data_IF_551285596867
#
_entry.id   IF_551285596867
#
_cell.length_a   1.000
_cell.length_b   1.000
_cell.length_c   1.000
_cell.angle_alpha   90.00
_cell.angle_beta   90.00
_cell.angle_gamma   90.00
#
_symmetry.space_group_name_H-M   'P 1'
#
loop_
_entity.id
_entity.type
_entity.pdbx_description
1 polymer ?
#
# COMPACT_ATOMS: atom_id res chain seq x y z
N UNK A 1 26.70 -13.05 21.15
CA UNK A 1 25.77 -11.71 21.63
C UNK A 1 25.77 -12.32 22.90
N UNK A 2 26.16 -11.02 23.99
CA UNK A 2 26.16 -11.10 25.37
C UNK A 2 24.25 -10.42 25.69
N UNK A 3 23.53 -11.17 26.02
CA UNK A 3 22.14 -10.96 26.21
C UNK A 3 22.15 -10.08 27.76
N UNK A 4 22.66 -8.98 27.36
CA UNK A 4 22.87 -8.12 28.29
C UNK A 4 21.38 -7.83 28.66
N UNK A 5 20.90 -7.65 30.17
CA UNK A 5 19.02 -7.14 29.81
C UNK A 5 19.49 -5.77 31.52
N UNK A 6 19.08 -4.25 31.03
CA UNK A 6 19.26 -3.15 31.96
C UNK A 6 18.00 -2.48 32.15
N UNK A 7 17.59 -2.27 33.64
CA UNK A 7 16.53 -1.44 33.69
C UNK A 7 17.32 -0.32 34.17
N UNK A 8 17.21 0.86 33.41
CA UNK A 8 17.05 2.32 33.19
C UNK A 8 15.57 2.82 34.23
N UNK A 9 15.81 3.84 34.28
CA UNK A 9 14.80 4.76 35.48
C UNK A 9 13.81 5.13 34.96
N UNK A 10 13.89 5.74 33.40
CA UNK A 10 12.45 6.33 32.79
C UNK A 10 12.89 6.39 31.13
N UNK A 11 12.18 6.34 30.38
CA UNK A 11 12.47 6.22 29.24
C UNK A 11 12.65 7.47 28.40
N UNK A 12 13.01 8.41 28.78
CA UNK A 12 14.23 9.93 28.45
C UNK A 12 15.36 9.53 28.51
N UNK A 13 15.65 8.49 29.94
CA UNK A 13 17.59 7.59 30.09
C UNK A 13 17.64 7.64 28.98
N UNK A 14 16.87 7.35 27.53
CA UNK A 14 17.59 6.87 25.93
C UNK A 14 18.21 7.83 25.56
N UNK A 15 18.31 9.40 26.00
CA UNK A 15 19.02 10.19 24.89
C UNK A 15 20.22 9.87 25.49
N UNK A 16 20.82 9.16 26.78
CA UNK A 16 22.17 8.88 27.16
C UNK A 16 23.31 7.90 26.32
N UNK A 17 22.03 7.04 25.71
CA UNK A 17 22.33 5.85 24.46
C UNK A 17 22.36 6.25 23.05
N UNK A 18 22.02 7.55 22.65
CA UNK A 18 22.35 8.01 21.42
C UNK A 18 23.49 9.06 21.39
N UNK A 19 24.20 8.84 19.85
CA UNK A 19 25.19 9.20 19.98
C UNK A 19 25.44 10.23 18.42
N UNK A 20 26.26 11.27 18.00
CA UNK A 20 26.46 11.82 17.06
C UNK A 20 26.35 11.20 15.51
N UNK A 21 25.11 11.23 14.67
CA UNK A 21 24.90 10.29 13.73
C UNK A 21 24.04 9.27 13.84
N UNK A 22 23.73 8.93 15.00
CA UNK A 22 22.58 8.01 15.47
C UNK A 22 21.33 8.47 14.45
N UNK A 23 20.32 7.95 14.14
CA UNK A 23 18.79 8.31 13.21
C UNK A 23 17.83 7.55 14.17
N UNK A 24 17.10 8.41 14.68
CA UNK A 24 15.54 7.52 14.89
C UNK A 24 14.53 7.90 13.77
N UNK A 25 14.33 6.49 13.81
CA UNK A 25 13.15 6.56 12.65
C UNK A 25 11.94 6.31 13.24
N UNK A 26 10.99 7.15 13.35
CA UNK A 26 9.45 7.48 13.63
C UNK A 26 8.55 7.07 12.63
N UNK A 27 7.95 5.86 12.87
CA UNK A 27 6.87 5.72 12.00
C UNK A 27 5.83 6.77 12.36
N UNK A 28 5.39 7.67 11.52
CA UNK A 28 4.05 8.06 12.01
C UNK A 28 2.72 7.78 10.56
N UNK A 29 1.93 7.16 10.96
CA UNK A 29 0.77 6.18 10.27
C UNK A 29 -0.26 7.24 10.12
N UNK A 30 -0.98 7.77 9.43
CA UNK A 30 -2.41 8.50 9.15
C UNK A 30 -2.64 7.32 8.34
N UNK A 31 -4.07 6.23 8.92
CA UNK A 31 -4.90 5.63 8.43
C UNK A 31 -5.70 6.20 7.41
N UNK A 32 -5.60 5.91 6.19
CA UNK A 32 -7.24 5.96 5.44
C UNK A 32 -7.49 5.31 4.76
N UNK A 33 -9.24 4.96 5.05
CA UNK A 33 -9.47 3.65 4.53
C UNK A 33 -9.59 3.82 2.92
N UNK A 34 -8.92 2.94 2.51
CA UNK A 34 -8.18 2.81 1.23
C UNK A 34 -8.18 1.22 0.52
N UNK A 35 -9.03 0.67 0.96
CA UNK A 35 -9.18 -0.61 0.26
C UNK A 35 -10.96 -0.58 -0.62
N UNK A 36 -10.54 -1.02 -1.87
CA UNK A 36 -11.32 -1.48 -2.47
C UNK A 36 -11.61 -2.49 -3.02
N UNK A 37 -12.80 -3.32 -3.09
CA UNK A 37 -13.17 -4.90 -3.61
C UNK A 37 -13.92 -4.53 -4.84
N UNK A 38 -13.46 -5.73 -5.94
CA UNK A 38 -13.85 -5.68 -6.66
C UNK A 38 -14.12 -7.12 -7.60
N UNK A 39 -14.24 -6.91 -8.78
CA UNK A 39 -13.91 -8.56 -9.72
C UNK A 39 -13.04 -7.96 -10.55
N UNK A 40 -12.66 -9.31 -11.30
CA UNK A 40 -12.07 -9.20 -12.93
C UNK A 40 -12.65 -9.63 -13.61
N UNK A 41 -13.25 -8.50 -14.70
CA UNK A 41 -13.73 -8.06 -15.88
C UNK A 41 -13.13 -9.81 -16.63
N UNK A 42 -14.24 -10.29 -17.17
CA UNK A 42 -13.78 -11.71 -17.83
C UNK A 42 -14.27 -12.72 -17.16
N UNK A 43 -13.66 -12.83 -15.57
CA UNK A 43 -13.04 -14.33 -15.13
C UNK A 43 -14.40 -13.99 -13.70
N UNK A 44 -14.84 -12.84 -13.21
CA UNK A 44 -15.66 -12.67 -12.52
C UNK A 44 -15.05 -12.89 -11.09
N UNK A 45 -13.80 -13.91 -10.89
CA UNK A 45 -12.89 -13.72 -10.07
C UNK A 45 -12.73 -12.71 -9.06
N UNK A 46 -12.84 -12.18 -7.77
CA UNK A 46 -12.35 -11.27 -6.59
C UNK A 46 -11.24 -10.96 -6.72
N UNK A 47 -11.21 -9.52 -6.17
CA UNK A 47 -10.38 -8.81 -6.09
C UNK A 47 -10.33 -7.61 -4.89
N UNK A 48 -9.55 -7.67 -4.29
CA UNK A 48 -9.14 -6.73 -3.29
C UNK A 48 -7.98 -5.63 -3.77
N UNK A 49 -8.10 -4.76 -3.48
CA UNK A 49 -7.52 -3.53 -3.91
C UNK A 49 -7.21 -2.24 -3.03
N UNK A 50 -6.06 -2.39 -2.57
CA UNK A 50 -5.40 -1.63 -1.18
C UNK A 50 -4.65 -0.22 -2.12
N UNK A 51 -5.47 0.66 -2.29
CA UNK A 51 -4.54 1.91 -2.28
C UNK A 51 -3.57 2.53 -1.93
N UNK A 52 -2.23 3.09 -2.03
CA UNK A 52 -0.90 3.22 -1.30
C UNK A 52 -0.47 4.50 -1.75
N UNK A 53 0.07 4.67 -3.04
CA UNK A 53 0.46 6.15 -3.06
C UNK A 53 -0.72 6.60 -4.31
N UNK A 54 -0.88 8.33 -4.43
CA UNK A 54 -1.01 8.47 -5.90
C UNK A 54 -0.01 8.83 -6.60
N UNK A 55 0.11 8.61 -8.32
CA UNK A 55 1.22 8.30 -8.70
C UNK A 55 1.27 9.22 -10.60
N UNK A 56 -0.45 9.93 -10.39
CA UNK A 56 -0.55 10.83 -11.31
C UNK A 56 -2.27 11.25 -11.28
N UNK A 57 -2.61 11.48 -12.46
CA UNK A 57 -4.26 11.65 -12.83
C UNK A 57 -4.83 9.95 -12.69
N UNK A 58 -5.89 10.25 -11.40
CA UNK A 58 -6.51 9.01 -11.84
C UNK A 58 -5.64 7.96 -11.44
N UNK A 59 -4.62 7.40 -11.46
CA UNK A 59 -3.25 6.40 -11.34
C UNK A 59 -3.20 7.02 -9.82
N UNK A 60 -2.78 5.23 -9.53
CA UNK A 60 -2.74 4.95 -7.86
C UNK A 60 -1.63 3.30 -8.00
N UNK A 61 -0.36 3.43 -6.88
CA UNK A 61 0.17 2.15 -6.87
C UNK A 61 -0.72 2.01 -5.82
N UNK A 62 -0.96 0.37 -6.18
CA UNK A 62 -1.97 -0.52 -5.23
C UNK A 62 -1.08 -1.58 -4.71
N UNK A 63 -1.64 -2.03 -4.04
CA UNK A 63 -1.35 -3.89 -3.15
C UNK A 63 -2.99 -4.20 -3.91
N UNK A 64 -2.45 -5.82 -4.75
CA UNK A 64 -4.16 -6.20 -4.93
C UNK A 64 -4.19 -7.68 -4.92
N UNK A 65 -4.78 -8.28 -4.06
CA UNK A 65 -5.08 -9.43 -4.19
C UNK A 65 -6.64 -10.47 -4.31
N UNK A 66 -6.50 -11.11 -5.40
CA UNK A 66 -4.51 -11.89 -5.74
C UNK A 66 -3.97 -11.34 -6.67
N UNK A 67 -2.73 -11.00 -6.44
CA UNK A 67 -1.94 -9.77 -7.43
C UNK A 67 -1.70 -10.95 -8.65
N UNK A 68 -0.82 -12.02 -8.49
CA UNK A 68 -0.87 -12.97 -9.64
C UNK A 68 -1.36 -12.79 -10.80
N UNK A 69 -3.36 -12.67 -10.65
CA UNK A 69 -3.86 -12.92 -11.25
C UNK A 69 -4.46 -11.68 -11.97
N UNK A 70 -4.16 -10.32 -11.63
CA UNK A 70 -4.35 -9.17 -12.12
C UNK A 70 -2.93 -8.86 -12.72
N UNK A 71 -2.78 -9.45 -13.83
CA UNK A 71 -1.67 -8.98 -15.23
C UNK A 71 -1.51 -7.46 -15.66
N UNK A 72 -0.65 -7.06 -15.95
CA UNK A 72 -1.01 -5.39 -17.04
C UNK A 72 -2.28 -6.00 -18.39
N UNK A 73 -3.41 -4.81 -18.20
CA UNK A 73 -4.04 -5.09 -18.77
C UNK A 73 -5.15 -5.52 -18.06
N UNK A 74 -5.38 -5.96 -17.06
CA UNK A 74 -6.76 -6.74 -16.33
C UNK A 74 -7.28 -5.37 -15.89
N UNK A 75 -8.64 -5.58 -16.21
CA UNK A 75 -9.63 -4.68 -15.49
C UNK A 75 -10.48 -5.36 -14.81
N UNK A 76 -10.63 -4.51 -13.51
CA UNK A 76 -11.10 -4.60 -12.44
C UNK A 76 -12.27 -4.01 -12.30
N UNK A 77 -14.02 -4.28 -11.96
CA UNK A 77 -15.19 -3.62 -11.97
C UNK A 77 -15.46 -3.75 -10.53
N UNK A 78 -15.44 -2.29 -9.85
CA UNK A 78 -15.62 -2.35 -8.50
C UNK A 78 -17.15 -2.21 -7.82
N UNK A 79 -17.69 -1.21 -9.36
CA UNK A 79 -19.49 -0.81 -9.27
C UNK A 79 -19.62 -0.55 -10.43
N UNK A 80 -20.77 -0.34 -10.91
CA UNK A 80 -21.35 0.15 -12.02
C UNK A 80 -20.50 1.76 -12.49
N UNK A 81 -19.83 2.50 -11.64
CA UNK A 81 -19.29 3.52 -12.20
C UNK A 81 -17.91 3.42 -11.54
N UNK A 82 -17.29 2.53 -11.23
CA UNK A 82 -15.79 2.69 -10.63
C UNK A 82 -14.82 1.20 -11.50
N UNK A 83 -14.09 1.55 -12.00
CA UNK A 83 -13.20 0.38 -13.07
C UNK A 83 -11.88 1.02 -13.03
N UNK A 84 -11.07 0.19 -12.54
CA UNK A 84 -9.49 0.56 -12.61
C UNK A 84 -8.66 -0.73 -14.22
N UNK A 85 -7.95 -0.21 -14.23
CA UNK A 85 -7.08 -1.06 -15.41
C UNK A 85 -5.65 -1.40 -14.86
N UNK A 86 -4.93 -2.17 -14.68
CA UNK A 86 -3.91 -2.55 -14.66
C UNK A 86 -3.11 -1.98 -15.86
N UNK A 87 -1.83 -0.77 -15.29
CA UNK A 87 -1.66 -0.42 -16.70
C UNK A 87 0.12 -0.57 -16.28
N UNK A 88 0.99 -1.07 -15.25
CA UNK A 88 1.84 -1.61 -14.51
C UNK A 88 2.58 -2.32 -13.31
N UNK A 89 3.20 -2.65 -13.05
CA UNK A 89 3.69 -3.34 -11.94
C UNK A 89 4.96 -2.32 -11.33
N UNK A 90 5.16 -2.79 -10.09
CA UNK A 90 5.81 -1.97 -9.34
C UNK A 90 6.93 -2.92 -8.52
N UNK A 91 8.17 -2.45 -7.98
CA UNK A 91 9.30 -3.57 -8.11
C UNK A 91 9.17 -4.62 -7.04
N UNK A 92 8.31 -4.21 -6.04
CA UNK A 92 7.58 -4.49 -4.66
C UNK A 92 6.71 -5.32 -5.10
N UNK A 93 6.28 -5.61 -6.00
CA UNK A 93 5.25 -6.65 -6.22
C UNK A 93 3.68 -5.94 -6.54
N UNK A 94 3.35 -4.67 -6.17
CA UNK A 94 2.45 -3.70 -6.56
C UNK A 94 1.69 -3.68 -7.97
N UNK A 95 0.79 -2.67 -8.01
CA UNK A 95 0.43 -2.62 -9.08
C UNK A 95 -0.06 -0.86 -9.32
N UNK A 96 0.03 -0.59 -11.11
CA UNK A 96 0.48 1.06 -11.31
C UNK A 96 -1.95 0.60 -11.55
N UNK A 97 -2.70 1.21 -10.91
CA UNK A 97 -4.00 1.27 -11.49
C UNK A 97 -4.63 2.05 -11.94
N UNK A 98 -4.86 2.47 -13.23
CA UNK A 98 -5.48 3.98 -13.61
C UNK A 98 -7.05 3.43 -13.51
N UNK A 99 -7.65 4.46 -12.59
CA UNK A 99 -9.08 4.49 -12.47
C UNK A 99 -9.99 4.90 -13.75
N UNK A 100 -10.82 5.34 -13.55
CA UNK A 100 -11.89 5.53 -14.45
C UNK A 100 -13.49 5.64 -13.73
N UNK A 101 -13.97 6.55 -13.26
CA UNK A 101 -14.95 6.96 -12.21
C UNK A 101 -16.37 7.96 -13.70
N UNK A 102 -17.19 7.03 -13.78
CA UNK A 102 -17.99 7.47 -14.47
C UNK A 102 -19.40 8.11 -13.50
N UNK A 103 -18.66 9.49 -13.57
CA UNK A 103 -19.71 10.47 -12.67
C UNK A 103 -19.16 11.47 -11.96
N UNK A 104 -19.13 12.14 -12.44
CA UNK A 104 -19.10 13.85 -12.58
C UNK A 104 -17.61 14.24 -13.25
#
# INVERSE_FOLDING_TARGET
VSGEVKHKGHFYDLLEELHEGDVLVFNNTKVIPARLYGHRQGSGGKVEVLLLTPCGENRWECLVKPGKKCPVGQVIEFDDRLRGIVIDKTEFGGRIIEFTCNGV
#
